data_IF_444521804712
#
_entry.id   IF_444521804712
#
_cell.length_a   1.000
_cell.length_b   1.000
_cell.length_c   1.000
_cell.angle_alpha   90.00
_cell.angle_beta   90.00
_cell.angle_gamma   90.00
#
_symmetry.space_group_name_H-M   'P 1'
#
loop_
_entity.id
_entity.type
_entity.pdbx_description
1 polymer ?
#
# COMPACT_ATOMS: atom_id res chain seq x y z
N UNK A 1 27.23 -17.41 31.25
CA UNK A 1 25.96 -17.37 31.93
C UNK A 1 24.67 -17.98 31.85
N UNK A 2 24.54 -19.07 32.29
CA UNK A 2 22.79 -19.62 32.56
C UNK A 2 21.51 -19.15 33.09
N UNK A 3 21.12 -18.52 31.80
CA UNK A 3 19.87 -17.58 31.85
C UNK A 3 19.23 -18.27 32.33
N UNK A 4 18.81 -19.70 31.57
CA UNK A 4 17.44 -20.62 31.44
C UNK A 4 18.43 -21.69 32.34
N UNK A 5 17.61 -22.69 33.08
CA UNK A 5 17.56 -24.03 33.22
C UNK A 5 17.81 -24.83 31.98
N UNK A 6 18.19 -25.76 32.45
CA UNK A 6 18.11 -26.53 30.84
C UNK A 6 16.72 -27.74 30.49
N UNK A 7 15.53 -27.03 31.67
CA UNK A 7 13.95 -27.80 31.53
C UNK A 7 13.68 -26.05 31.28
N UNK A 8 13.83 -25.09 30.83
CA UNK A 8 12.97 -24.26 30.61
C UNK A 8 13.51 -24.01 28.79
N UNK A 9 12.81 -23.73 28.23
CA UNK A 9 12.67 -23.19 26.97
C UNK A 9 11.44 -22.09 26.33
N UNK A 10 12.39 -21.26 26.46
CA UNK A 10 12.04 -19.43 25.98
C UNK A 10 10.41 -19.69 25.61
N UNK A 11 9.72 -20.38 24.71
CA UNK A 11 8.61 -20.57 24.58
C UNK A 11 7.70 -20.51 25.95
N UNK A 12 7.99 -21.24 26.83
CA UNK A 12 7.46 -21.43 28.04
C UNK A 12 7.81 -20.32 29.16
N UNK A 13 7.63 -19.07 28.93
CA UNK A 13 7.60 -18.05 29.20
C UNK A 13 6.66 -17.15 28.38
N UNK A 14 5.54 -17.11 28.34
CA UNK A 14 4.82 -16.05 27.25
C UNK A 14 5.47 -14.66 27.13
N UNK A 15 5.21 -14.43 29.15
CA UNK A 15 5.65 -12.70 28.33
C UNK A 15 7.34 -13.14 27.49
N UNK A 16 8.29 -13.16 27.43
CA UNK A 16 9.32 -13.05 26.65
C UNK A 16 8.90 -13.18 25.38
N UNK A 17 8.37 -14.43 25.02
CA UNK A 17 8.35 -14.60 23.88
C UNK A 17 7.01 -13.19 23.39
N UNK A 18 6.37 -12.95 23.43
CA UNK A 18 5.94 -11.29 23.05
C UNK A 18 6.31 -10.39 23.29
N UNK A 19 7.58 -10.19 24.25
CA UNK A 19 8.29 -8.87 23.44
C UNK A 19 9.57 -9.36 22.53
N UNK A 20 9.83 -10.65 22.86
CA UNK A 20 10.31 -11.27 21.50
C UNK A 20 9.98 -10.86 20.00
N UNK A 21 8.66 -11.51 19.86
CA UNK A 21 7.89 -10.89 19.08
C UNK A 21 7.38 -9.59 18.37
N UNK A 22 7.21 -8.83 19.42
CA UNK A 22 7.05 -7.44 19.30
C UNK A 22 8.44 -6.89 18.93
N UNK A 23 9.30 -6.87 19.35
CA UNK A 23 10.91 -6.56 18.97
C UNK A 23 11.24 -7.10 17.32
N UNK A 24 10.82 -8.01 17.10
CA UNK A 24 10.74 -8.88 15.47
C UNK A 24 10.38 -8.09 14.65
N UNK A 25 9.08 -7.84 15.15
CA UNK A 25 7.91 -6.94 14.34
C UNK A 25 8.73 -5.16 14.36
N UNK A 26 9.06 -4.97 15.13
CA UNK A 26 9.58 -3.48 15.27
C UNK A 26 10.99 -3.45 13.93
N UNK A 27 11.98 -4.38 14.16
CA UNK A 27 12.72 -4.51 13.51
C UNK A 27 12.50 -4.55 12.08
N UNK A 28 11.47 -5.20 12.07
CA UNK A 28 11.28 -5.82 10.68
C UNK A 28 10.82 -3.91 9.78
N UNK A 29 10.18 -3.19 10.46
CA UNK A 29 9.31 -2.08 10.12
C UNK A 29 10.02 -1.27 10.12
N UNK A 30 11.67 -1.34 10.76
CA UNK A 30 12.24 0.03 10.28
C UNK A 30 13.26 0.00 9.30
N UNK A 31 13.30 -2.02 8.57
CA UNK A 31 14.16 -1.90 7.80
C UNK A 31 13.21 -1.62 6.67
N UNK A 32 12.17 -2.08 6.47
CA UNK A 32 11.28 -1.99 5.40
C UNK A 32 11.06 -0.35 5.05
N UNK A 33 10.92 0.37 6.58
CA UNK A 33 11.02 1.94 6.13
C UNK A 33 12.36 2.76 5.66
N UNK A 34 13.46 1.91 5.91
CA UNK A 34 14.43 2.51 5.01
C UNK A 34 14.69 2.30 3.70
N UNK A 35 14.57 0.76 3.25
CA UNK A 35 14.31 0.35 1.83
C UNK A 35 13.46 0.84 1.02
N UNK A 36 11.90 0.70 1.42
CA UNK A 36 10.28 0.48 0.81
C UNK A 36 10.06 1.95 1.11
N UNK A 37 10.50 2.61 2.21
CA UNK A 37 9.70 3.77 2.39
C UNK A 37 8.37 3.70 3.18
N UNK A 38 8.07 2.76 3.75
CA UNK A 38 6.97 2.06 4.08
C UNK A 38 7.03 1.19 5.38
N UNK A 39 6.41 0.61 6.48
CA UNK A 39 5.95 -0.57 7.12
C UNK A 39 5.99 -1.74 6.87
N UNK A 40 6.51 -2.62 7.21
CA UNK A 40 6.45 -4.11 6.98
C UNK A 40 4.81 -4.44 6.65
N UNK A 41 4.57 -5.75 5.48
CA UNK A 41 3.12 -6.09 6.05
C UNK A 41 2.82 -7.40 6.77
N UNK A 42 1.39 -7.37 6.95
CA UNK A 42 1.29 -8.32 8.01
C UNK A 42 2.32 -8.52 9.31
N UNK A 43 2.58 -7.45 10.28
CA UNK A 43 2.65 -7.36 11.68
C UNK A 43 1.94 -7.78 12.38
N UNK A 44 0.20 -8.13 12.52
CA UNK A 44 -0.32 -8.43 13.10
C UNK A 44 -0.29 -9.52 13.30
N UNK A 45 0.45 -10.60 11.71
CA UNK A 45 0.04 -12.19 11.38
C UNK A 45 1.15 -12.72 12.97
N UNK A 46 2.30 -11.59 12.60
CA UNK A 46 3.75 -12.19 13.60
C UNK A 46 3.23 -12.05 15.35
N UNK A 47 2.57 -10.88 15.58
CA UNK A 47 2.34 -9.84 16.58
C UNK A 47 1.04 -10.86 17.57
N UNK A 48 0.15 -11.26 16.82
CA UNK A 48 -0.86 -12.03 17.43
C UNK A 48 -1.50 -13.15 16.91
N UNK A 49 -0.57 -13.71 15.99
CA UNK A 49 -1.29 -14.80 15.15
C UNK A 49 -2.70 -14.86 14.29
N UNK A 50 -3.28 -13.29 13.81
CA UNK A 50 -4.25 -13.32 13.56
C UNK A 50 -4.06 -12.13 12.90
N UNK A 51 -4.69 -11.75 11.29
CA UNK A 51 -4.77 -10.54 10.95
C UNK A 51 -5.93 -10.15 11.47
N UNK A 52 -6.04 -9.04 12.26
CA UNK A 52 -7.20 -7.61 12.49
C UNK A 52 -7.76 -7.09 11.17
N UNK A 53 -8.39 -6.41 11.20
CA UNK A 53 -9.09 -5.61 10.38
C UNK A 53 -8.53 -4.50 10.66
N UNK A 54 -8.36 -3.60 11.38
CA UNK A 54 -7.48 -2.20 11.42
C UNK A 54 -5.78 -2.69 11.01
N UNK A 55 -5.49 -4.17 11.34
CA UNK A 55 -4.15 -4.21 10.46
C UNK A 55 -4.07 -4.45 9.16
N UNK A 56 -5.07 -5.21 8.60
CA UNK A 56 -5.89 -5.24 7.11
C UNK A 56 -5.59 -4.25 6.60
N UNK A 57 -6.21 -2.52 7.01
CA UNK A 57 -6.31 -1.12 6.40
C UNK A 57 -5.05 -0.76 6.68
N UNK A 58 -3.87 -0.66 7.76
CA UNK A 58 -2.77 -0.21 7.71
C UNK A 58 -1.57 -1.06 6.78
N UNK A 59 -2.12 -2.69 6.84
CA UNK A 59 -1.05 -3.42 5.16
C UNK A 59 -1.72 -2.85 3.89
N UNK A 60 -2.83 -2.22 3.38
CA UNK A 60 -2.90 -1.68 2.17
C UNK A 60 -2.57 -0.32 2.45
N UNK A 61 -2.75 0.59 3.50
CA UNK A 61 -1.79 2.26 3.53
C UNK A 61 -0.22 1.42 2.95
N UNK A 62 0.10 0.93 3.59
CA UNK A 62 1.78 0.79 3.76
C UNK A 62 2.42 0.01 2.33
N UNK A 63 1.27 -0.90 1.44
CA UNK A 63 1.22 -1.19 0.24
C UNK A 63 1.57 -0.40 -0.92
N UNK A 64 0.20 0.54 -0.60
CA UNK A 64 -0.19 1.88 -1.09
C UNK A 64 1.08 3.26 -1.39
N UNK A 65 1.83 3.00 -0.19
CA UNK A 65 2.80 3.89 -0.03
C UNK A 65 4.19 3.27 -1.00
N UNK A 66 4.17 2.27 -0.73
CA UNK A 66 5.26 1.41 -1.29
C UNK A 66 5.02 1.89 -2.71
N UNK A 67 4.03 1.24 -3.68
CA UNK A 67 3.35 1.63 -4.62
C UNK A 67 4.00 2.86 -5.62
N UNK A 68 2.86 3.78 -4.66
CA UNK A 68 3.68 5.40 -5.05
C UNK A 68 5.05 5.85 -4.93
N UNK A 69 5.91 5.01 -3.86
CA UNK A 69 7.48 5.33 -3.60
C UNK A 69 8.04 5.14 -4.96
N UNK A 70 8.08 3.38 -4.91
CA UNK A 70 8.38 3.07 -5.95
C UNK A 70 8.38 3.37 -7.30
N UNK A 71 7.04 3.94 -7.64
CA UNK A 71 6.84 4.79 -9.23
C UNK A 71 7.14 6.17 -9.38
N UNK A 72 7.06 6.67 -8.40
CA UNK A 72 7.25 8.05 -8.48
C UNK A 72 8.46 9.06 -8.20
N UNK A 73 9.15 8.20 -7.12
CA UNK A 73 10.20 8.85 -6.21
C UNK A 73 11.84 7.92 -6.35
N UNK A 74 11.27 6.40 -6.60
CA UNK A 74 12.38 6.26 -7.19
C UNK A 74 13.40 6.91 -8.03
N UNK A 75 13.09 6.88 -9.31
CA UNK A 75 14.12 7.47 -10.20
C UNK A 75 14.63 8.75 -9.36
N UNK A 76 14.50 9.63 -8.82
CA UNK A 76 15.39 11.03 -8.27
C UNK A 76 15.76 10.16 -7.13
N UNK A 77 15.86 9.19 -6.25
CA UNK A 77 16.60 8.33 -5.40
C UNK A 77 17.71 7.95 -5.93
N UNK A 78 17.51 6.98 -7.40
CA UNK A 78 18.12 6.48 -7.96
C UNK A 78 19.20 7.52 -8.65
N UNK A 79 19.02 8.90 -8.95
CA UNK A 79 19.86 10.00 -9.28
C UNK A 79 20.61 10.17 -8.38
N UNK A 80 20.05 10.25 -7.58
CA UNK A 80 20.87 10.60 -5.83
C UNK A 80 22.13 9.94 -6.03
N UNK A 81 22.04 8.35 -5.97
CA UNK A 81 22.45 7.74 -5.49
C UNK A 81 23.50 7.68 -6.54
N UNK A 82 23.43 7.81 -7.90
CA UNK A 82 24.34 8.21 -9.10
C UNK A 82 25.56 9.38 -9.31
N UNK A 83 24.64 10.26 -8.45
CA UNK A 83 25.65 11.16 -7.79
C UNK A 83 26.65 11.20 -6.95
N UNK A 84 26.20 10.38 -5.83
CA UNK A 84 26.70 10.68 -4.82
C UNK A 84 28.32 9.09 -5.06
N UNK A 85 28.00 8.04 -5.98
CA UNK A 85 28.99 7.54 -6.07
C UNK A 85 29.56 7.53 -7.14
N UNK A 86 29.18 8.54 -7.59
CA UNK A 86 30.15 9.07 -9.11
C UNK A 86 29.79 8.56 -10.57
N UNK A 87 28.96 7.75 -10.34
CA UNK A 87 28.46 6.94 -12.06
C UNK A 87 28.01 8.36 -12.48
N UNK A 88 27.81 9.49 -12.14
CA UNK A 88 26.96 10.30 -12.81
C UNK A 88 27.83 11.31 -13.67
N UNK A 89 28.23 11.69 -15.02
CA UNK A 89 28.95 12.13 -15.74
C UNK A 89 27.94 13.68 -16.53
N UNK A 90 28.33 14.93 -15.97
CA UNK A 90 27.62 16.04 -16.21
C UNK A 90 27.95 16.58 -17.34
N UNK A 91 27.39 16.42 -18.29
CA UNK A 91 27.09 17.21 -19.53
C UNK A 91 27.60 18.39 -19.55
N UNK A 92 27.49 19.45 -19.61
CA UNK A 92 27.23 20.62 -20.12
C UNK A 92 26.35 20.35 -20.98
N UNK A 93 25.94 20.36 -21.83
CA UNK A 93 24.65 19.82 -23.14
C UNK A 93 24.12 19.02 -22.73
N UNK A 94 23.55 18.56 -21.37
CA UNK A 94 22.55 17.41 -20.69
C UNK A 94 21.76 18.54 -19.90
N UNK A 95 20.25 18.08 -20.01
CA UNK A 95 19.46 18.78 -18.91
C UNK A 95 19.74 18.31 -17.86
N UNK A 96 19.68 18.69 -16.20
CA UNK A 96 20.16 17.70 -14.98
C UNK A 96 19.00 16.87 -15.12
N UNK A 97 18.97 15.45 -14.55
CA UNK A 97 18.38 14.59 -14.33
C UNK A 97 17.21 14.77 -12.54
N UNK A 98 18.11 16.00 -12.34
CA UNK A 98 17.43 16.47 -11.15
C UNK A 98 15.86 17.40 -11.93
N UNK A 99 15.75 17.67 -13.17
CA UNK A 99 14.65 18.01 -13.26
C UNK A 99 13.32 17.72 -12.24
N UNK A 100 13.02 18.17 -11.40
CA UNK A 100 11.71 17.77 -10.88
C UNK A 100 10.67 18.43 -11.73
N UNK A 101 10.11 17.55 -11.78
CA UNK A 101 8.78 17.26 -12.87
C UNK A 101 7.94 18.34 -12.38
N UNK A 102 8.16 19.46 -13.09
CA UNK A 102 7.58 20.38 -12.62
C UNK A 102 5.80 20.03 -13.08
N UNK A 103 5.05 20.41 -12.67
CA UNK A 103 3.90 19.61 -13.29
C UNK A 103 2.69 20.46 -14.07
N UNK A 104 3.77 20.01 -15.38
CA UNK A 104 3.49 20.18 -16.78
C UNK A 104 1.75 19.16 -16.89
N UNK A 105 1.20 19.01 -16.11
CA UNK A 105 0.17 18.10 -16.15
C UNK A 105 -0.99 18.62 -16.56
N UNK A 106 -0.72 20.16 -17.01
CA UNK A 106 -2.00 21.62 -17.36
C UNK A 106 -2.99 21.02 -17.73
N UNK A 107 -2.47 20.40 -19.29
CA UNK A 107 -3.37 20.06 -20.10
C UNK A 107 -3.96 18.52 -20.10
N UNK A 108 -3.82 17.86 -19.49
CA UNK A 108 -4.52 16.26 -19.25
C UNK A 108 -5.18 16.35 -18.35
N UNK A 109 -4.84 16.98 -17.24
CA UNK A 109 -5.82 16.48 -16.16
C UNK A 109 -7.32 16.71 -15.69
N UNK A 110 -7.88 17.63 -17.00
CA UNK A 110 -9.33 17.94 -16.69
C UNK A 110 -9.67 16.78 -17.54
N UNK A 111 -9.10 16.27 -19.14
CA UNK A 111 -9.22 15.19 -19.36
C UNK A 111 -9.68 13.89 -19.13
N UNK A 112 -8.25 13.59 -18.19
CA UNK A 112 -8.84 12.26 -17.32
C UNK A 112 -9.58 12.38 -16.34
N UNK A 113 -9.61 13.69 -15.48
CA UNK A 113 -10.92 13.76 -14.68
C UNK A 113 -12.48 13.60 -15.25
N UNK A 114 -12.79 14.20 -16.61
CA UNK A 114 -13.90 14.25 -17.48
C UNK A 114 -13.79 12.28 -17.75
N UNK A 115 -13.15 11.47 -17.86
CA UNK A 115 -13.45 10.64 -18.34
C UNK A 115 -13.03 9.80 -17.58
N UNK A 116 -13.00 9.62 -16.07
CA UNK A 116 -13.47 9.13 -14.83
C UNK A 116 -14.73 9.53 -14.04
N UNK A 117 -14.98 10.59 -14.52
CA UNK A 117 -16.47 10.88 -14.02
C UNK A 117 -17.22 11.24 -14.57
N UNK A 118 -17.21 10.74 -16.23
CA UNK A 118 -17.99 9.94 -17.22
C UNK A 118 -17.93 8.47 -17.16
N UNK A 119 -16.89 7.31 -17.02
CA UNK A 119 -16.92 6.40 -16.35
C UNK A 119 -17.86 5.89 -15.01
N UNK A 120 -17.82 6.82 -14.15
CA UNK A 120 -17.85 6.48 -12.81
C UNK A 120 -19.97 6.80 -13.22
N UNK A 121 -19.92 7.47 -13.47
CA UNK A 121 -21.98 8.46 -14.19
C UNK A 121 -22.66 7.13 -14.64
N UNK A 122 -21.88 7.04 -15.89
CA UNK A 122 -22.20 5.65 -16.71
C UNK A 122 -22.61 4.35 -16.25
N UNK A 123 -21.25 3.93 -14.94
CA UNK A 123 -21.32 2.81 -14.68
C UNK A 123 -22.60 2.41 -12.95
N UNK A 124 -22.93 3.93 -12.67
CA UNK A 124 -24.02 3.94 -11.72
C UNK A 124 -25.43 4.51 -12.18
N UNK A 125 -25.95 4.64 -13.69
CA UNK A 125 -26.22 4.56 -14.07
C UNK A 125 -26.90 3.09 -14.60
N UNK A 126 -26.00 2.27 -15.23
CA UNK A 126 -26.23 1.14 -15.60
C UNK A 126 -26.38 0.13 -14.49
N UNK A 127 -25.44 0.20 -13.42
CA UNK A 127 -26.07 -0.23 -12.41
C UNK A 127 -27.49 0.00 -11.36
N UNK A 128 -27.96 1.46 -11.61
CA UNK A 128 -29.11 1.37 -11.06
C UNK A 128 -30.59 1.08 -12.18
N UNK A 129 -29.91 1.39 -13.26
CA UNK A 129 -31.12 0.33 -14.35
C UNK A 129 -31.32 -0.97 -14.03
N UNK A 130 -30.10 -1.46 -14.03
CA UNK A 130 -30.23 -3.40 -13.38
C UNK A 130 -30.94 -3.11 -12.05
N UNK A 131 -30.44 -2.56 -11.32
CA UNK A 131 -31.69 -2.47 -9.90
C UNK A 131 -32.77 -2.10 -9.74
N UNK A 132 -33.25 -1.38 -10.40
CA UNK A 132 -34.49 -1.36 -10.80
C UNK A 132 -34.87 -1.83 -11.39
N UNK A 133 -34.46 -2.76 -12.90
CA UNK A 133 -35.01 -3.74 -13.60
C UNK A 133 -35.27 -5.13 -12.79
N UNK A 134 -34.44 -5.21 -12.00
CA UNK A 134 -34.14 -6.37 -10.78
C UNK A 134 -35.39 -6.33 -9.78
N UNK A 135 -35.73 -5.11 -9.13
CA UNK A 135 -37.40 -5.02 -8.56
C UNK A 135 -38.15 -4.87 -9.09
N UNK A 136 -38.43 -4.05 -10.09
CA UNK A 136 -39.66 -4.79 -11.34
C UNK A 136 -39.87 -6.43 -11.74
N UNK A 137 -39.15 -7.57 -11.51
CA UNK A 137 -38.89 -8.88 -11.67
C UNK A 137 -39.32 -9.07 -10.54
N UNK A 138 -38.55 -9.10 -9.44
CA UNK A 138 -39.19 -9.37 -8.41
C UNK A 138 -40.78 -9.50 -7.76
N UNK A 139 -41.28 -7.98 -8.14
CA UNK A 139 -42.23 -6.89 -7.58
C UNK A 139 -43.64 -8.41 -8.55
N UNK A 140 -43.25 -8.16 -10.29
CA UNK A 140 -43.90 -8.87 -10.63
C UNK A 140 -44.14 -10.76 -10.53
N UNK A 141 -43.18 -11.14 -10.15
CA UNK A 141 -43.49 -12.61 -9.57
C UNK A 141 -43.86 -12.80 -8.37
N UNK A 142 -43.96 -12.17 -7.21
CA UNK A 142 -44.94 -11.43 -5.88
C UNK A 142 -46.20 -11.48 -6.28
N UNK A 143 -46.36 -10.65 -7.68
CA UNK A 143 -48.23 -10.13 -7.82
C UNK A 143 -48.63 -11.54 -8.93
N UNK A 144 -48.02 -11.65 -9.40
CA UNK A 144 -48.31 -12.92 -10.37
C UNK A 144 -48.16 -14.45 -9.25
N UNK A 145 -47.85 -14.70 -8.44
CA UNK A 145 -47.73 -16.16 -7.49
C UNK A 145 -49.04 -15.56 -6.56
N UNK A 146 -49.67 -14.78 -6.41
CA UNK A 146 -50.92 -14.72 -5.36
C UNK A 146 -51.99 -14.81 -6.20
#
# INVERSE_FOLDING_TARGET
>A
MGALSSAESISQSDIINDKFKKLWVEHGDELSLEYAGSYALKGDLVRYGRQTLPGLIKDGMSALSRYYLNNFHDGVRQDALDLISGYYTVSKSSSSPFQIIGFESAPYLPVASAIIVGGITVTTFTLSQVGRSAQHLISSIIFAGL
#
